data_IF_674971676910
#
_entry.id   IF_674971676910
#
_cell.length_a   1.000
_cell.length_b   1.000
_cell.length_c   1.000
_cell.angle_alpha   90.00
_cell.angle_beta   90.00
_cell.angle_gamma   90.00
#
_symmetry.space_group_name_H-M   'P 1'
#
loop_
_entity.id
_entity.type
_entity.pdbx_description
1 polymer ?
#
# COMPACT_ATOMS: atom_id res chain seq x y z
N UNK A 1 -2.51 24.25 15.92
CA UNK A 1 -1.31 22.97 15.05
C UNK A 1 -2.67 22.70 13.83
N UNK A 2 -1.82 23.19 12.74
CA UNK A 2 -2.25 23.00 11.31
C UNK A 2 -2.65 21.30 10.72
N UNK A 3 -3.52 20.17 11.07
CA UNK A 3 -3.40 19.60 10.69
C UNK A 3 -3.88 18.93 9.23
N UNK A 4 -2.69 18.87 8.36
CA UNK A 4 -2.76 18.52 7.28
C UNK A 4 -2.66 17.20 6.57
N UNK A 5 -3.86 16.75 5.90
CA UNK A 5 -3.95 15.62 5.89
C UNK A 5 -3.91 15.25 4.28
N UNK A 6 -2.67 14.48 3.78
CA UNK A 6 -2.44 14.16 2.62
C UNK A 6 -3.02 12.94 2.28
N UNK A 7 -4.05 12.41 1.24
CA UNK A 7 -4.54 11.41 0.89
C UNK A 7 -3.92 10.43 -0.54
N UNK A 8 -2.61 9.88 -0.97
CA UNK A 8 -2.57 9.58 -2.37
C UNK A 8 -3.01 7.96 -2.50
N UNK A 9 -3.81 8.11 -3.44
CA UNK A 9 -4.54 7.04 -3.78
C UNK A 9 -4.12 6.52 -5.33
N UNK A 10 -2.65 5.70 -5.24
CA UNK A 10 -2.55 4.92 -6.43
C UNK A 10 -3.30 3.92 -6.85
N UNK A 11 -4.24 4.27 -7.78
CA UNK A 11 -4.88 3.59 -8.57
C UNK A 11 -4.18 2.22 -9.57
N UNK A 12 -4.25 0.93 -8.98
CA UNK A 12 -3.24 -0.05 -10.03
C UNK A 12 -4.18 -0.63 -10.56
N UNK A 13 -3.61 -0.99 -11.76
CA UNK A 13 -4.66 -1.49 -13.14
C UNK A 13 -4.15 -2.99 -13.02
N UNK A 14 -3.82 -3.33 -11.66
CA UNK A 14 -2.94 -4.78 -11.48
C UNK A 14 -4.16 -5.25 -10.65
N UNK A 15 -5.34 -5.16 -10.27
CA UNK A 15 -6.56 -5.41 -9.68
C UNK A 15 -6.49 -7.17 -9.65
N UNK A 16 -6.48 -7.61 -10.51
CA UNK A 16 -6.69 -9.22 -10.17
C UNK A 16 -5.41 -9.49 -9.24
N UNK A 17 -4.06 -8.99 -9.85
CA UNK A 17 -3.04 -9.41 -9.37
C UNK A 17 -2.62 -9.02 -7.72
N UNK A 18 -2.88 -7.95 -7.17
CA UNK A 18 -3.22 -7.55 -6.24
C UNK A 18 -4.13 -8.01 -4.94
N UNK A 19 -5.36 -8.40 -5.69
CA UNK A 19 -6.35 -9.38 -5.43
C UNK A 19 -5.99 -10.99 -4.72
N UNK A 20 -4.56 -11.15 -5.26
CA UNK A 20 -4.17 -12.67 -4.80
C UNK A 20 -3.37 -12.78 -3.68
N UNK A 21 -3.45 -13.54 -2.78
CA UNK A 21 -2.48 -13.35 -1.19
C UNK A 21 -1.12 -13.35 -1.76
N UNK A 22 -0.36 -12.46 -1.18
CA UNK A 22 1.24 -12.86 -1.32
C UNK A 22 1.91 -12.14 -2.75
N UNK A 23 1.17 -11.17 -3.43
CA UNK A 23 1.26 -10.56 -4.38
C UNK A 23 2.61 -9.56 -4.45
N UNK A 24 2.43 -8.87 -3.31
CA UNK A 24 3.26 -7.32 -2.68
C UNK A 24 4.39 -8.26 -1.73
N UNK A 25 5.73 -8.25 -2.74
CA UNK A 25 7.05 -8.40 -1.62
C UNK A 25 7.06 -7.50 -0.52
N UNK A 26 7.32 -6.12 -0.69
CA UNK A 26 7.44 -4.96 -0.36
C UNK A 26 6.93 -3.72 -0.25
N UNK A 27 6.13 -3.20 0.34
CA UNK A 27 5.87 -1.49 0.17
C UNK A 27 7.05 -0.76 1.51
N UNK A 28 7.35 0.37 0.97
CA UNK A 28 8.49 1.41 1.94
C UNK A 28 7.64 2.88 1.15
N UNK A 29 7.64 3.29 2.45
CA UNK A 29 7.51 5.17 2.14
C UNK A 29 8.02 5.53 3.07
N UNK A 30 8.74 6.92 2.57
CA UNK A 30 9.13 7.92 3.39
C UNK A 30 8.62 8.72 4.40
N UNK A 31 7.39 8.91 4.40
CA UNK A 31 6.38 9.09 5.03
C UNK A 31 5.22 8.73 5.04
N UNK A 32 4.30 8.81 6.59
CA UNK A 32 3.09 7.92 6.47
C UNK A 32 3.37 6.77 6.31
N UNK A 33 1.94 6.01 5.95
CA UNK A 33 1.34 4.72 5.82
C UNK A 33 0.72 4.83 4.49
N UNK A 34 1.65 3.65 3.87
CA UNK A 34 1.04 3.06 2.56
C UNK A 34 0.60 1.62 2.67
N UNK A 35 -0.83 0.98 2.36
CA UNK A 35 -1.31 -0.10 2.17
C UNK A 35 -2.43 -1.02 1.27
N UNK A 36 -2.36 -1.78 0.94
CA UNK A 36 -3.64 -1.84 0.20
C UNK A 36 -4.56 -1.92 0.50
N UNK A 37 -5.89 -1.43 0.21
CA UNK A 37 -7.09 -1.10 0.69
C UNK A 37 -7.99 -1.76 -0.01
N UNK A 38 -8.90 -2.92 0.37
CA UNK A 38 -9.18 -4.20 -0.65
C UNK A 38 -11.21 -2.87 -1.24
N UNK A 39 -11.18 -2.13 -0.33
CA UNK A 39 -12.52 -1.25 -0.57
C UNK A 39 -12.47 -0.58 -1.48
N UNK A 40 -10.95 -0.06 -1.76
CA UNK A 40 -10.77 1.13 -3.13
C UNK A 40 -9.93 0.19 -3.98
N UNK A 41 -10.17 -0.98 -3.24
CA UNK A 41 -9.05 -2.24 -5.02
C UNK A 41 -7.99 -1.33 -5.32
N UNK A 42 -7.22 -0.54 -4.54
CA UNK A 42 -5.74 0.20 -4.78
C UNK A 42 -4.95 0.38 -3.34
N UNK A 43 -3.60 0.67 -3.42
CA UNK A 43 -2.48 1.13 -2.76
C UNK A 43 -3.28 2.41 -2.24
N UNK A 44 -3.76 2.87 -0.74
CA UNK A 44 -3.58 4.04 -0.38
C UNK A 44 -2.55 4.44 0.60
N UNK A 45 -1.72 5.82 0.14
CA UNK A 45 -0.92 5.84 0.91
C UNK A 45 -0.97 7.43 1.70
N UNK A 46 -1.17 6.88 3.12
CA UNK A 46 -1.60 8.52 3.99
C UNK A 46 -0.53 9.09 4.37
N UNK A 47 -0.71 10.29 4.72
CA UNK A 47 0.32 10.84 5.17
C UNK A 47 -0.58 11.61 6.01
N UNK A 48 -1.01 11.61 7.43
CA UNK A 48 -1.25 12.10 8.45
C UNK A 48 -0.57 13.84 8.73
N UNK A 49 0.55 14.21 9.18
CA UNK A 49 1.54 15.30 9.36
C UNK A 49 2.76 15.32 8.50
N UNK A 50 2.39 16.26 8.07
CA UNK A 50 3.59 16.90 7.48
C UNK A 50 4.39 17.65 8.14
N UNK A 51 6.14 17.64 8.35
CA UNK A 51 6.61 18.41 8.74
C UNK A 51 6.65 19.87 9.01
N UNK A 52 6.52 20.72 10.29
CA UNK A 52 6.46 21.99 10.15
C UNK A 52 6.75 22.86 9.01
N UNK A 53 5.98 24.08 8.61
CA UNK A 53 6.97 24.95 7.54
C UNK A 53 8.05 25.02 6.95
N UNK A 54 9.06 25.27 8.61
CA UNK A 54 10.41 25.49 8.71
C UNK A 54 11.13 24.56 8.03
N UNK A 55 10.94 23.07 8.28
CA UNK A 55 11.38 21.96 8.28
C UNK A 55 10.89 20.76 6.65
N UNK A 56 10.40 21.42 5.69
CA UNK A 56 10.27 20.81 4.63
C UNK A 56 8.81 20.37 3.99
N UNK A 57 8.11 21.64 4.04
CA UNK A 57 6.76 21.39 3.18
C UNK A 57 6.84 21.23 1.93
N UNK A 58 8.03 21.01 1.40
CA UNK A 58 9.08 21.12 0.04
C UNK A 58 9.45 19.77 -0.14
N UNK A 59 9.60 19.14 0.76
CA UNK A 59 10.06 17.65 0.65
C UNK A 59 9.42 16.88 0.07
N UNK A 60 10.55 16.59 -1.12
CA UNK A 60 9.32 15.11 -2.20
C UNK A 60 9.60 14.01 -0.90
N UNK A 61 8.28 13.10 -1.13
CA UNK A 61 8.30 11.70 -0.02
C UNK A 61 8.40 11.00 -1.66
N UNK A 62 9.04 9.87 -1.25
CA UNK A 62 9.38 8.70 -2.20
C UNK A 62 8.48 7.49 -1.45
N UNK A 63 7.62 6.67 -2.88
CA UNK A 63 7.00 5.26 -2.36
C UNK A 63 7.16 4.55 -3.38
N UNK A 64 7.85 3.54 -3.08
CA UNK A 64 8.03 2.38 -3.63
C UNK A 64 7.20 0.99 -3.15
N UNK A 65 6.95 0.15 -4.39
CA UNK A 65 6.42 -0.86 -4.04
C UNK A 65 6.77 -1.99 -5.52
N UNK A 66 7.35 -3.24 -4.45
CA UNK A 66 7.49 -4.33 -5.40
C UNK A 66 6.15 -5.32 -5.42
N UNK A 67 6.01 -6.00 -6.49
CA UNK A 67 5.03 -6.35 -6.66
C UNK A 67 5.90 -7.81 -7.44
N UNK A 68 5.60 -8.63 -7.06
CA UNK A 68 6.13 -10.01 -7.71
C UNK A 68 4.91 -10.42 -8.56
N UNK A 69 5.15 -10.58 -10.04
CA UNK A 69 3.96 -11.49 -11.02
C UNK A 69 4.68 -12.59 -11.27
N UNK A 70 3.50 -13.73 -10.48
CA UNK A 70 4.16 -14.90 -11.38
C UNK A 70 3.81 -15.61 -13.07
N UNK A 71 4.75 -16.25 -13.35
CA UNK A 71 4.88 -16.10 -14.77
C UNK A 71 3.83 -16.83 -15.65
N UNK A 72 2.55 -17.01 -14.81
CA UNK A 72 1.75 -18.39 -15.07
C UNK A 72 0.32 -16.90 -15.39
N UNK A 73 0.52 -16.00 -14.85
CA UNK A 73 -0.63 -14.55 -14.96
C UNK A 73 -0.09 -13.99 -16.30
N UNK A 74 -0.98 -13.47 -16.82
CA UNK A 74 -0.78 -12.62 -18.09
C UNK A 74 0.05 -11.09 -17.32
N UNK A 75 0.52 -10.54 -17.67
CA UNK A 75 0.55 -9.21 -17.53
C UNK A 75 -0.45 -8.33 -18.14
N UNK A 76 -0.94 -6.94 -17.71
CA UNK A 76 -1.79 -6.07 -18.74
C UNK A 76 -1.16 -5.59 -19.74
N UNK A 77 -1.68 -5.01 -20.77
CA UNK A 77 -0.79 -4.92 -21.61
C UNK A 77 -0.54 -3.02 -21.71
N UNK A 78 -1.91 -2.49 -20.97
CA UNK A 78 -1.78 -1.30 -20.47
C UNK A 78 -1.50 -1.02 -18.65
N UNK A 79 -1.06 0.07 -18.45
CA UNK A 79 -0.86 0.54 -17.01
C UNK A 79 -1.65 1.80 -16.72
N UNK A 80 -2.50 1.78 -15.95
CA UNK A 80 -2.81 3.23 -15.11
C UNK A 80 -1.96 4.16 -15.23
N UNK A 81 -1.91 4.93 -16.03
CA UNK A 81 -0.36 6.11 -16.01
C UNK A 81 -0.23 7.06 -14.84
N UNK A 82 -1.23 7.26 -14.35
CA UNK A 82 -1.21 8.42 -13.41
C UNK A 82 -2.19 8.21 -12.01
N UNK A 83 -2.26 8.50 -10.76
CA UNK A 83 -2.16 8.51 -9.32
C UNK A 83 -2.70 9.77 -8.74
N UNK A 84 -4.10 9.23 -8.49
CA UNK A 84 -5.27 10.68 -7.74
C UNK A 84 -4.58 11.00 -6.21
N UNK A 85 -4.01 11.98 -6.02
CA UNK A 85 -3.85 12.65 -4.85
C UNK A 85 -4.76 13.93 -4.48
N UNK A 86 -5.17 13.54 -3.47
CA UNK A 86 -6.20 14.21 -2.59
C UNK A 86 -5.35 15.05 -1.63
N UNK A 87 -5.26 16.07 -1.26
CA UNK A 87 -5.12 16.77 -0.05
C UNK A 87 -5.74 17.95 0.56
N UNK A 88 -5.87 18.02 1.73
CA UNK A 88 -6.71 19.40 2.75
C UNK A 88 -6.43 19.95 3.70
N UNK A 89 -6.14 21.33 3.40
CA UNK A 89 -5.38 22.22 4.11
C UNK A 89 -6.52 22.96 5.19
N UNK A 90 -6.16 22.70 6.54
CA UNK A 90 -7.13 22.79 7.34
C UNK A 90 -6.73 24.39 7.77
N UNK A 91 -8.15 25.86 8.06
CA UNK A 91 -7.40 26.68 8.39
C UNK A 91 -7.37 27.93 7.48
N UNK A 92 -7.54 27.29 5.72
CA UNK A 92 -6.92 28.55 5.20
C UNK A 92 -7.81 28.44 4.05
N UNK A 93 -8.13 30.03 3.43
CA UNK A 93 -8.54 29.58 2.09
C UNK A 93 -7.26 30.11 0.70
N UNK A 94 -7.45 28.98 -0.14
CA UNK A 94 -6.40 29.38 -1.29
C UNK A 94 -6.96 30.86 -2.19
N UNK A 95 -8.18 30.70 -2.18
CA UNK A 95 -8.61 31.59 -3.01
C UNK A 95 -8.22 33.06 -2.47
N UNK A 96 -7.79 33.30 -1.23
CA UNK A 96 -7.33 34.63 -0.31
C UNK A 96 -8.60 35.04 -0.49
N UNK A 97 -10.02 34.48 -0.31
CA UNK A 97 -11.21 35.32 0.54
C UNK A 97 -11.05 35.60 1.78
N UNK A 98 -11.81 36.56 2.23
CA UNK A 98 -11.88 37.05 3.82
C UNK A 98 -13.40 37.21 4.24
N UNK A 99 -13.68 36.90 5.14
CA UNK A 99 -15.30 36.50 5.40
C UNK A 99 -15.05 37.67 6.49
N UNK A 100 -15.17 38.81 5.91
CA UNK A 100 -16.14 40.15 6.61
C UNK A 100 -16.72 40.60 7.71
N UNK A 101 -18.01 39.77 7.87
CA UNK A 101 -19.26 40.06 8.66
C UNK A 101 -20.06 38.74 8.37
N UNK A 102 -20.51 38.07 9.06
CA UNK A 102 -21.66 37.28 9.58
C UNK A 102 -23.16 37.65 10.65
N UNK A 103 -24.30 37.97 9.39
CA UNK A 103 -25.02 38.85 10.73
C UNK A 103 -26.44 37.84 10.39
N UNK A 104 -27.03 37.25 11.57
CA UNK A 104 -28.01 36.41 11.63
C UNK A 104 -29.25 38.07 12.02
N UNK A 105 -30.24 37.84 11.24
CA UNK A 105 -30.89 39.33 11.81
C UNK A 105 -32.54 38.23 12.69
N UNK A 106 -33.13 38.92 12.95
CA UNK A 106 -34.46 38.34 13.90
C UNK A 106 -34.16 37.57 14.88
N UNK A 107 -32.37 37.09 15.55
CA UNK A 107 -32.56 36.44 16.38
C UNK A 107 -32.59 37.05 18.07
N UNK A 108 -33.46 36.34 18.97
CA UNK A 108 -34.14 37.07 20.15
C UNK A 108 -32.45 36.53 21.30
N UNK A 109 -31.88 35.83 20.67
CA UNK A 109 -30.40 35.58 21.33
C UNK A 109 -29.36 35.36 20.44
N UNK A 110 -28.09 36.50 20.80
CA UNK A 110 -27.29 36.27 19.49
C UNK A 110 -26.22 34.64 19.60
N UNK A 111 -26.47 34.42 18.40
CA UNK A 111 -26.08 32.44 18.60
C UNK A 111 -24.31 32.70 18.09
N UNK A 112 -23.63 31.73 18.68
CA UNK A 112 -22.17 31.69 18.94
C UNK A 112 -22.04 31.25 17.20
N UNK A 113 -21.25 32.17 16.36
CA UNK A 113 -20.83 32.16 15.16
C UNK A 113 -19.01 31.78 15.25
N UNK A 114 -18.77 30.87 13.82
CA UNK A 114 -17.24 30.37 14.13
C UNK A 114 -17.59 30.15 12.21
N UNK A 115 -16.42 30.30 12.00
CA UNK A 115 -16.07 29.57 10.53
C UNK A 115 -14.98 29.09 10.47
N UNK A 116 -15.18 27.18 10.13
CA UNK A 116 -13.67 27.05 9.65
C UNK A 116 -13.38 27.07 8.41
N UNK A 117 -12.20 27.39 7.71
CA UNK A 117 -11.56 27.58 6.27
C UNK A 117 -11.26 26.25 6.05
N UNK A 118 -11.90 25.44 5.12
CA UNK A 118 -11.10 24.37 4.74
C UNK A 118 -10.91 24.43 3.10
N UNK A 119 -9.77 23.67 3.14
CA UNK A 119 -9.08 23.86 1.41
C UNK A 119 -9.10 22.65 1.23
N UNK A 120 -9.83 21.83 -0.25
CA UNK A 120 -9.17 20.88 -0.91
C UNK A 120 -8.50 20.69 -2.25
N UNK A 121 -7.88 19.89 -2.40
CA UNK A 121 -7.26 20.00 -3.60
C UNK A 121 -7.25 18.54 -3.88
N UNK A 122 -7.30 18.54 -5.67
CA UNK A 122 -7.13 17.12 -6.04
C UNK A 122 -6.45 17.17 -7.05
N UNK A 123 -5.25 16.39 -7.76
CA UNK A 123 -4.15 16.18 -8.56
C UNK A 123 -3.97 15.16 -9.38
N UNK A 124 -3.52 15.01 -10.41
CA UNK A 124 -3.05 13.80 -10.53
C UNK A 124 -1.61 13.79 -11.01
N UNK A 125 -0.77 12.86 -10.65
CA UNK A 125 0.87 12.20 -10.84
C UNK A 125 0.77 11.32 -11.62
N UNK A 126 2.05 11.42 -12.42
CA UNK A 126 2.73 10.14 -13.27
C UNK A 126 3.72 9.17 -12.54
N UNK A 127 2.83 7.85 -13.00
CA UNK A 127 3.33 7.31 -12.27
C UNK A 127 4.60 6.25 -13.39
N UNK A 128 5.88 6.16 -12.10
CA UNK A 128 7.04 5.63 -13.24
C UNK A 128 6.91 4.16 -13.40
N UNK A 129 6.80 3.19 -13.78
CA UNK A 129 7.03 1.75 -13.93
C UNK A 129 8.26 0.93 -14.57
N UNK A 130 8.49 0.49 -13.48
CA UNK A 130 9.79 -0.34 -13.78
C UNK A 130 9.98 -1.87 -13.88
N UNK A 131 9.84 -2.64 -15.25
CA UNK A 131 9.41 -3.98 -14.87
C UNK A 131 10.86 -4.77 -14.92
N UNK A 132 11.62 -5.58 -13.86
CA UNK A 132 12.74 -6.55 -13.73
C UNK A 132 12.21 -7.82 -14.32
N UNK A 133 12.67 -8.78 -15.25
CA UNK A 133 12.88 -10.22 -15.23
C UNK A 133 13.51 -10.92 -13.98
N UNK A 134 13.36 -11.26 -12.74
CA UNK A 134 13.64 -12.18 -12.13
C UNK A 134 14.17 -13.24 -12.58
N UNK A 135 15.76 -13.45 -13.44
CA UNK A 135 16.28 -14.51 -13.94
C UNK A 135 16.34 -15.89 -12.97
N UNK A 136 15.59 -16.73 -13.24
CA UNK A 136 15.95 -18.25 -12.43
C UNK A 136 17.04 -18.19 -12.89
N UNK A 137 17.58 -18.45 -11.33
CA UNK A 137 19.24 -18.96 -11.53
C UNK A 137 18.62 -20.45 -11.58
N UNK A 138 18.69 -21.34 -12.59
CA UNK A 138 18.60 -23.09 -12.86
C UNK A 138 19.50 -23.27 -12.01
N UNK A 139 18.40 -24.28 -11.00
CA UNK A 139 18.94 -25.20 -9.52
C UNK A 139 19.51 -25.97 -10.73
N UNK A 140 20.34 -26.76 -11.38
CA UNK A 140 20.97 -28.00 -12.58
C UNK A 140 20.19 -28.95 -11.04
N UNK A 141 19.85 -30.09 -12.15
CA UNK A 141 19.09 -30.90 -11.27
C UNK A 141 20.23 -31.68 -10.34
N UNK A 142 19.57 -32.41 -9.37
CA UNK A 142 20.28 -33.25 -8.19
C UNK A 142 20.53 -34.45 -8.82
N UNK A 143 21.48 -34.68 -9.55
CA UNK A 143 21.44 -36.10 -10.07
C UNK A 143 21.46 -37.07 -8.70
N UNK A 144 20.96 -37.61 -8.44
CA UNK A 144 20.69 -38.55 -7.36
C UNK A 144 21.19 -39.95 -8.10
N UNK A 145 22.49 -40.25 -7.63
CA UNK A 145 23.15 -41.50 -7.89
C UNK A 145 23.12 -42.35 -7.20
N UNK A 146 22.04 -43.22 -8.04
CA UNK A 146 21.50 -44.51 -6.97
C UNK A 146 22.54 -45.38 -7.01
N UNK A 147 23.30 -45.75 -6.57
CA UNK A 147 24.62 -46.57 -6.25
C UNK A 147 24.13 -47.87 -5.37
N UNK A 148 23.36 -48.64 -5.16
CA UNK A 148 23.31 -49.92 -4.91
C UNK A 148 24.80 -50.75 -4.58
N UNK A 149 24.63 -50.67 -2.85
CA UNK A 149 25.51 -52.21 -2.26
C UNK A 149 24.88 -52.79 -1.08
N UNK A 150 25.82 -53.79 -0.81
CA UNK A 150 24.34 -54.56 -0.33
C UNK A 150 24.40 -55.03 1.15
N UNK A 151 23.31 -55.77 1.83
CA UNK A 151 22.88 -56.16 2.64
C UNK A 151 23.98 -57.07 3.58
N UNK A 152 24.35 -56.81 4.56
CA UNK A 152 24.66 -57.52 5.86
C UNK A 152 23.94 -57.73 7.07
N UNK A 153 23.20 -58.72 7.29
CA UNK A 153 22.25 -59.07 8.62
C UNK A 153 22.98 -59.22 9.67
N UNK A 154 21.89 -58.52 10.76
CA UNK A 154 21.70 -59.32 11.77
C UNK A 154 20.44 -59.24 12.78
N UNK A 155 19.67 -60.59 12.54
CA UNK A 155 18.39 -60.29 13.02
C UNK A 155 18.66 -59.93 14.79
N UNK A 156 17.54 -59.71 15.64
CA UNK A 156 15.98 -60.02 15.87
C UNK A 156 15.84 -59.29 17.34
N UNK A 157 14.41 -58.89 17.58
CA UNK A 157 13.43 -59.79 17.85
C UNK A 157 12.22 -58.96 17.81
N UNK A 158 10.94 -59.04 17.72
CA UNK A 158 9.78 -58.86 17.70
C UNK A 158 8.93 -58.68 19.06
N UNK A 159 8.47 -57.03 18.70
CA UNK A 159 6.81 -57.60 19.41
C UNK A 159 5.87 -56.72 18.88
N UNK A 160 4.65 -56.89 18.18
CA UNK A 160 3.46 -55.60 17.81
C UNK A 160 2.83 -55.68 19.46
N UNK A 161 2.61 -54.70 19.47
CA UNK A 161 0.93 -54.50 20.39
C UNK A 161 0.44 -52.81 20.25
N UNK A 162 -1.33 -52.88 19.18
CA UNK A 162 -2.18 -52.39 19.09
C UNK A 162 -2.79 -51.69 20.81
N UNK A 163 -2.96 -50.93 20.86
CA UNK A 163 -4.20 -50.61 21.98
C UNK A 163 -5.08 -49.68 21.33
N UNK A 164 -6.64 -50.20 21.38
CA UNK A 164 -7.74 -49.74 20.84
C UNK A 164 -8.26 -49.88 22.53
N UNK A 165 -8.61 -48.72 22.89
CA UNK A 165 -9.99 -48.88 24.00
C UNK A 165 -10.70 -47.37 24.42
N UNK A 166 -11.59 -47.93 24.14
CA UNK A 166 -13.29 -46.73 24.91
C UNK A 166 -13.00 -45.10 24.98
#
# INVERSE_FOLDING_TARGET
CSIFKYIVCVNFPLQPLLSKKNCINSINASAGIAKYEQAFRSIVWRIDQLPKRDQGAYKTHLFECKISVPSYDPLPEKYEPSADVEYSMSQVFISHCQIRSVAVPNAEETPEKWIRPQSRFSYTIDIEYAFKEEEKKDFAPIEIDMKEQPMTHSETENNSQSDDSD
#
